data_IF_139266214408
#
_entry.id   IF_139266214408
#
_cell.length_a   1.000
_cell.length_b   1.000
_cell.length_c   1.000
_cell.angle_alpha   90.00
_cell.angle_beta   90.00
_cell.angle_gamma   90.00
#
_symmetry.space_group_name_H-M   'P 1'
#
loop_
_entity.id
_entity.type
_entity.pdbx_description
1 polymer ?
#
# COMPACT_ATOMS: atom_id res chain seq x y z
N UNK A 1 15.37 -3.89 -4.26
CA UNK A 1 14.57 -3.30 -4.26
C UNK A 1 13.50 -4.26 -5.23
N UNK A 2 12.18 -4.34 -4.54
CA UNK A 2 11.08 -5.20 -4.76
C UNK A 2 9.85 -4.88 -5.05
N UNK A 3 8.79 -4.37 -5.31
CA UNK A 3 7.51 -4.25 -6.07
C UNK A 3 6.87 -5.34 -5.60
N UNK A 4 5.94 -4.79 -4.59
CA UNK A 4 4.19 -5.86 -4.45
C UNK A 4 3.45 -5.36 -4.80
N UNK A 5 2.38 -5.61 -5.19
CA UNK A 5 0.83 -5.09 -6.10
C UNK A 5 -0.37 -5.68 -4.73
N UNK A 6 -1.01 -5.11 -4.45
CA UNK A 6 -1.80 -5.12 -3.41
C UNK A 6 -3.18 -4.78 -4.34
N UNK A 7 -4.27 -5.61 -3.88
CA UNK A 7 -5.59 -5.66 -4.78
C UNK A 7 -6.59 -5.38 -3.11
N UNK A 8 -7.37 -3.64 -3.02
CA UNK A 8 -8.22 -3.14 -1.99
C UNK A 8 -9.71 -3.35 -2.51
N UNK A 9 -10.31 -3.72 -1.48
CA UNK A 9 -11.80 -3.64 -2.27
C UNK A 9 -11.81 -2.22 -2.68
N UNK A 10 -13.04 -1.98 -3.42
CA UNK A 10 -13.41 -1.21 -4.03
C UNK A 10 -13.34 0.50 -3.16
N UNK A 11 -12.56 1.30 -3.78
CA UNK A 11 -12.06 2.98 -3.24
C UNK A 11 -13.72 3.68 -3.33
N UNK A 12 -13.68 3.98 -2.46
CA UNK A 12 -14.81 5.10 -3.05
C UNK A 12 -14.55 6.72 -2.92
N UNK A 13 -13.41 7.19 -2.37
CA UNK A 13 -13.32 8.41 -1.98
C UNK A 13 -11.89 8.23 -2.19
N UNK A 14 -11.34 9.69 -3.24
CA UNK A 14 -10.06 10.11 -3.49
C UNK A 14 -9.17 10.47 -2.22
N UNK A 15 -9.86 10.78 -1.03
CA UNK A 15 -9.34 11.54 -0.16
C UNK A 15 -8.48 9.96 0.60
N UNK A 16 -8.66 8.79 0.21
CA UNK A 16 -8.90 7.62 0.76
C UNK A 16 -6.58 7.27 0.33
N UNK A 17 -6.64 7.44 -1.06
CA UNK A 17 -5.38 7.62 -1.50
C UNK A 17 -4.21 8.00 -1.31
N UNK A 18 -4.21 9.51 -0.60
CA UNK A 18 -3.30 10.05 0.57
C UNK A 18 -3.09 9.39 1.60
N UNK A 19 -3.75 8.90 2.04
CA UNK A 19 -3.47 8.33 3.18
C UNK A 19 -3.03 7.40 3.13
N UNK A 20 -3.19 6.26 2.72
CA UNK A 20 -2.41 4.86 2.26
C UNK A 20 -0.85 5.02 1.52
N UNK A 21 -0.70 6.21 0.69
CA UNK A 21 0.72 6.51 0.22
C UNK A 21 1.54 7.09 0.73
N UNK A 22 1.02 8.28 1.74
CA UNK A 22 1.24 8.82 2.74
C UNK A 22 1.78 7.97 3.94
N UNK A 23 0.99 6.60 4.16
CA UNK A 23 1.10 6.10 5.78
C UNK A 23 2.29 5.08 4.79
N UNK A 24 2.24 4.41 3.66
CA UNK A 24 3.54 3.33 3.06
C UNK A 24 4.45 4.24 2.89
N UNK A 25 4.47 5.49 2.54
CA UNK A 25 5.78 6.10 1.73
C UNK A 25 6.89 6.38 3.18
N UNK A 26 6.62 6.57 4.59
CA UNK A 26 6.70 6.74 5.59
C UNK A 26 7.10 5.07 6.55
N UNK A 27 6.93 4.56 5.96
CA UNK A 27 7.64 3.31 6.57
C UNK A 27 9.00 2.66 6.26
N UNK A 28 9.66 2.57 7.01
CA UNK A 28 11.54 2.02 6.57
C UNK A 28 11.29 1.05 5.60
N UNK A 29 12.19 1.35 4.85
CA UNK A 29 12.37 0.81 3.43
C UNK A 29 11.18 0.67 1.97
N UNK A 30 10.29 1.72 2.73
CA UNK A 30 9.70 1.64 1.51
C UNK A 30 10.25 3.23 0.66
N UNK A 31 10.45 2.67 -0.73
CA UNK A 31 10.92 3.88 -1.73
C UNK A 31 9.75 4.55 -2.47
N UNK A 32 8.73 3.75 -2.84
CA UNK A 32 7.87 4.40 -3.48
C UNK A 32 6.52 3.86 -3.06
N UNK A 33 5.29 4.52 -2.95
CA UNK A 33 3.98 3.59 -2.64
C UNK A 33 3.14 4.49 -3.97
N UNK A 34 1.95 3.59 -4.64
CA UNK A 34 1.17 4.50 -5.59
C UNK A 34 0.04 3.46 -5.63
N UNK A 35 -1.09 4.46 -5.15
CA UNK A 35 -2.36 3.72 -5.01
C UNK A 35 -2.87 4.12 -6.29
N UNK A 36 -3.24 2.78 -7.16
CA UNK A 36 -4.33 2.98 -8.51
C UNK A 36 -5.80 2.85 -8.41
N UNK A 37 -6.43 3.98 -7.90
CA UNK A 37 -7.65 3.99 -7.59
C UNK A 37 -8.72 3.35 -8.63
N UNK A 38 -8.60 3.75 -9.94
CA UNK A 38 -9.12 3.52 -10.98
C UNK A 38 -9.38 1.61 -11.11
N UNK A 39 -8.48 0.83 -10.45
CA UNK A 39 -8.39 -0.87 -10.21
C UNK A 39 -8.42 -0.49 -8.81
N UNK A 40 -8.29 0.13 -7.75
CA UNK A 40 -8.16 -0.38 -6.27
C UNK A 40 -7.03 -0.92 -5.97
N UNK A 41 -6.08 -0.95 -6.53
CA UNK A 41 -4.53 -1.49 -6.42
C UNK A 41 -3.98 -0.50 -5.76
N UNK A 42 -2.65 -1.15 -4.91
CA UNK A 42 -1.60 -0.47 -4.47
C UNK A 42 -0.53 -0.97 -4.84
N UNK A 43 0.30 0.23 -5.50
CA UNK A 43 1.56 -0.76 -5.96
C UNK A 43 2.75 -0.05 -4.63
N UNK A 44 3.60 -0.87 -4.07
CA UNK A 44 4.79 -0.36 -3.10
C UNK A 44 6.07 -1.13 -3.41
N UNK A 45 6.68 -0.29 -4.02
CA UNK A 45 8.02 -0.30 -4.00
C UNK A 45 9.56 -0.34 -2.72
N UNK A 46 9.74 -1.27 -1.73
CA UNK A 46 10.32 -1.20 -1.44
C UNK A 46 11.94 -2.31 -1.20
N UNK A 47 12.40 -2.29 0.09
CA UNK A 47 13.56 -2.85 0.64
C UNK A 47 12.64 -4.05 1.30
N UNK A 48 13.61 -5.67 0.55
CA UNK A 48 12.85 -6.67 1.14
C UNK A 48 13.89 -7.31 2.39
N UNK A 49 15.03 -6.45 2.52
CA UNK A 49 15.88 -6.33 3.83
C UNK A 49 15.25 -5.56 4.90
N UNK A 50 14.43 -4.25 4.47
CA UNK A 50 13.83 -3.68 5.91
C UNK A 50 12.40 -3.85 6.16
N UNK A 51 11.32 -4.24 5.00
CA UNK A 51 10.36 -4.32 5.30
C UNK A 51 9.37 -5.27 4.24
N UNK A 52 8.54 -6.31 4.64
CA UNK A 52 8.38 -7.61 3.96
C UNK A 52 6.54 -6.70 3.39
N UNK A 53 6.35 -7.49 2.33
CA UNK A 53 4.66 -7.17 1.41
C UNK A 53 4.31 -7.62 2.63
N UNK A 54 3.92 -8.55 3.67
CA UNK A 54 3.22 -8.82 4.59
C UNK A 54 2.86 -7.21 5.43
N UNK A 55 4.15 -6.89 6.01
CA UNK A 55 3.87 -5.88 6.77
C UNK A 55 3.13 -4.88 6.08
N UNK A 56 3.62 -4.56 4.53
CA UNK A 56 3.05 -3.70 4.23
C UNK A 56 1.29 -4.02 3.70
N UNK A 57 1.02 -5.25 3.78
CA UNK A 57 -0.44 -5.29 3.45
C UNK A 57 -1.47 -5.16 5.03
N UNK A 58 -0.47 -5.56 6.08
CA UNK A 58 -0.96 -4.83 7.21
C UNK A 58 -0.97 -4.21 8.01
N UNK A 59 -0.69 -3.08 7.27
CA UNK A 59 -0.17 -1.36 7.67
C UNK A 59 -1.36 -1.02 6.44
N UNK A 60 -1.55 -1.70 5.39
CA UNK A 60 -2.78 -0.81 4.76
C UNK A 60 -4.52 -1.55 5.10
N UNK A 61 -4.45 -2.55 6.00
CA UNK A 61 -5.69 -3.24 6.35
C UNK A 61 -5.72 -2.66 7.63
N UNK A 62 -4.67 -2.28 8.81
CA UNK A 62 -4.50 -1.05 9.97
C UNK A 62 -5.24 -0.02 9.68
N UNK A 63 -5.38 0.62 8.67
CA UNK A 63 -5.88 1.50 7.91
C UNK A 63 -7.43 1.57 8.07
N UNK A 64 -7.67 0.94 7.55
CA UNK A 64 -9.20 0.03 7.66
C UNK A 64 -9.53 -0.20 5.92
N UNK A 65 -8.59 -0.59 5.40
CA UNK A 65 -8.64 -0.96 3.69
C UNK A 65 -8.41 -2.28 3.46
N UNK A 66 -9.16 -3.51 3.56
CA UNK A 66 -8.91 -4.72 3.50
C UNK A 66 -8.15 -4.81 1.99
N UNK A 67 -6.99 -5.76 2.12
CA UNK A 67 -6.30 -6.40 1.21
C UNK A 67 -7.15 -7.66 0.70
N UNK A 68 -7.62 -7.97 -0.32
CA UNK A 68 -8.22 -8.98 -1.27
C UNK A 68 -7.04 -10.05 -1.53
N UNK A 69 -6.15 -9.22 -2.43
CA UNK A 69 -5.43 -10.26 -3.12
C UNK A 69 -3.91 -9.46 -3.10
#
# INVERSE_FOLDING_TARGET
>A
MTTAKFQLEPLTCPSCIKKIEGKLSKMDGVVEAKVLFNSSKVKATFSEDQVTADELKITIEKLGYPVIA
#
